data_IF_085232461419
#
_entry.id   IF_085232461419
#
_cell.length_a   1.000
_cell.length_b   1.000
_cell.length_c   1.000
_cell.angle_alpha   90.00
_cell.angle_beta   90.00
_cell.angle_gamma   90.00
#
_symmetry.space_group_name_H-M   'P 1'
#
loop_
_entity.id
_entity.type
_entity.pdbx_description
1 polymer ?
#
# COMPACT_ATOMS: atom_id res chain seq x y z
N UNK A 1 7.99 -13.80 -11.45
CA UNK A 1 7.84 -13.50 -13.04
C UNK A 1 6.28 -13.45 -13.78
N UNK A 2 5.65 -15.06 -13.64
CA UNK A 2 4.43 -15.02 -14.16
C UNK A 2 3.26 -13.90 -13.55
N UNK A 3 3.20 -14.07 -12.24
CA UNK A 3 2.41 -12.86 -11.77
C UNK A 3 2.40 -11.44 -12.06
N UNK A 4 3.51 -10.75 -12.28
CA UNK A 4 3.92 -9.42 -13.03
C UNK A 4 3.39 -9.60 -14.15
N UNK A 5 3.79 -10.40 -15.48
CA UNK A 5 2.93 -10.12 -16.52
C UNK A 5 1.88 -10.41 -16.91
N UNK A 6 1.37 -10.64 -15.69
CA UNK A 6 -0.37 -11.01 -16.19
C UNK A 6 -0.92 -9.51 -15.76
N UNK A 7 -0.48 -9.15 -14.77
CA UNK A 7 -0.93 -8.21 -14.19
C UNK A 7 -0.77 -6.85 -15.09
N UNK A 8 0.48 -7.07 -15.55
CA UNK A 8 1.15 -5.95 -16.86
C UNK A 8 0.18 -5.93 -18.17
N UNK A 9 -0.66 -7.28 -18.47
CA UNK A 9 -1.13 -6.96 -19.38
C UNK A 9 -2.66 -7.05 -19.21
N UNK A 10 -2.68 -7.25 -18.23
CA UNK A 10 -4.48 -6.64 -17.61
C UNK A 10 -4.20 -4.93 -17.78
N UNK A 11 -2.91 -4.19 -16.93
CA UNK A 11 -3.05 -2.86 -17.02
C UNK A 11 -3.04 -2.46 -18.29
N UNK A 12 -2.21 -3.09 -19.42
CA UNK A 12 -1.99 -2.67 -20.69
C UNK A 12 -3.75 -2.65 -21.39
N UNK A 13 -4.53 -3.73 -21.34
CA UNK A 13 -5.56 -4.21 -22.03
C UNK A 13 -7.15 -2.90 -21.56
N UNK A 14 -6.33 -2.18 -20.13
CA UNK A 14 -7.45 -1.63 -19.45
C UNK A 14 -6.70 0.12 -20.06
N UNK A 15 -5.30 0.20 -20.29
CA UNK A 15 -5.41 1.38 -20.65
C UNK A 15 -5.59 1.63 -21.91
N UNK A 16 -5.53 0.77 -22.51
CA UNK A 16 -6.39 0.71 -23.85
C UNK A 16 -7.98 0.67 -24.16
N UNK A 17 -8.39 -0.05 -23.56
CA UNK A 17 -10.13 -0.16 -23.70
C UNK A 17 -10.77 1.40 -22.58
N UNK A 18 -9.77 1.62 -22.27
CA UNK A 18 -10.60 3.16 -21.95
C UNK A 18 -10.50 4.33 -23.01
N UNK A 19 -9.59 4.75 -23.50
CA UNK A 19 -9.93 5.82 -24.32
C UNK A 19 -10.90 5.27 -25.50
N UNK A 20 -11.17 3.72 -26.18
CA UNK A 20 -12.16 3.01 -26.69
C UNK A 20 -13.63 3.45 -26.65
N UNK A 21 -13.56 3.28 -25.29
CA UNK A 21 -14.94 3.38 -24.49
C UNK A 21 -15.20 5.12 -24.09
N UNK A 22 -14.75 6.01 -24.11
CA UNK A 22 -14.71 7.41 -23.97
C UNK A 22 -14.84 7.27 -25.25
N UNK A 23 -13.89 7.83 -26.38
CA UNK A 23 -14.15 7.71 -27.61
C UNK A 23 -15.85 7.54 -28.63
N UNK A 24 -15.71 5.63 -28.59
CA UNK A 24 -17.62 5.68 -28.67
C UNK A 24 -18.36 6.39 -27.68
N UNK A 25 -18.31 6.76 -26.53
CA UNK A 25 -19.07 7.56 -25.68
C UNK A 25 -19.42 8.84 -26.33
N UNK A 26 -18.48 9.74 -26.54
CA UNK A 26 -18.12 11.16 -26.87
C UNK A 26 -18.69 10.77 -28.36
N UNK A 27 -18.13 10.14 -29.17
CA UNK A 27 -18.76 10.20 -30.88
C UNK A 27 -20.23 9.93 -30.72
N UNK A 28 -20.86 9.00 -30.06
CA UNK A 28 -23.09 8.68 -29.75
C UNK A 28 -23.33 10.17 -28.94
N UNK A 29 -22.56 10.65 -28.30
CA UNK A 29 -23.53 11.91 -27.62
C UNK A 29 -23.07 13.06 -28.40
N UNK A 30 -22.03 13.38 -29.05
CA UNK A 30 -21.84 14.55 -30.16
C UNK A 30 -22.73 14.63 -31.32
N UNK A 31 -22.85 13.35 -32.15
CA UNK A 31 -24.25 12.65 -32.85
C UNK A 31 -25.47 13.45 -31.94
N UNK A 32 -26.00 12.99 -31.08
CA UNK A 32 -26.79 13.41 -30.83
C UNK A 32 -27.50 14.71 -30.84
N UNK A 33 -26.54 15.36 -30.23
CA UNK A 33 -25.94 17.16 -29.96
C UNK A 33 -26.30 17.64 -30.91
N UNK A 34 -25.91 17.27 -32.18
CA UNK A 34 -25.88 17.95 -33.53
C UNK A 34 -23.95 19.04 -33.55
N UNK A 35 -22.93 18.10 -33.04
CA UNK A 35 -22.03 19.00 -33.28
C UNK A 35 -21.20 17.87 -34.18
N UNK A 36 -20.26 18.13 -34.50
CA UNK A 36 -18.99 17.79 -35.29
C UNK A 36 -18.36 16.23 -34.55
N UNK A 37 -18.80 15.46 -34.86
CA UNK A 37 -19.06 13.91 -33.69
C UNK A 37 -17.20 13.19 -33.82
N UNK A 38 -16.94 13.77 -34.97
CA UNK A 38 -15.20 13.12 -35.44
C UNK A 38 -14.58 13.76 -34.37
N UNK A 39 -14.29 15.20 -34.34
CA UNK A 39 -13.77 16.44 -33.97
C UNK A 39 -13.49 16.02 -32.81
N UNK A 40 -14.56 16.30 -31.63
CA UNK A 40 -14.88 15.89 -30.28
C UNK A 40 -14.39 14.83 -29.90
N UNK A 41 -14.45 13.53 -30.81
CA UNK A 41 -14.24 12.21 -30.38
C UNK A 41 -12.39 12.42 -30.18
N UNK A 42 -11.92 12.86 -31.16
CA UNK A 42 -10.31 13.00 -31.81
C UNK A 42 -9.27 13.94 -30.43
N UNK A 43 -10.19 15.23 -30.13
CA UNK A 43 -9.74 15.58 -29.13
C UNK A 43 -10.37 15.35 -27.54
N UNK A 44 -10.96 14.50 -27.73
CA UNK A 44 -11.28 13.87 -26.45
C UNK A 44 -10.52 12.35 -26.00
N UNK A 45 -9.63 11.33 -26.91
CA UNK A 45 -9.05 10.60 -26.87
C UNK A 45 -7.99 10.92 -27.01
N UNK A 46 -7.18 12.08 -28.12
CA UNK A 46 -5.53 12.37 -28.20
C UNK A 46 -4.89 13.01 -26.95
N UNK A 47 -6.23 13.86 -26.52
CA UNK A 47 -5.91 14.88 -24.96
C UNK A 47 -5.14 13.61 -24.07
N UNK A 48 -3.81 14.50 -23.39
CA UNK A 48 -3.66 13.26 -22.39
C UNK A 48 -4.49 13.26 -20.97
N UNK A 49 -4.58 12.49 -20.04
CA UNK A 49 -5.04 13.05 -18.58
C UNK A 49 -6.35 12.86 -19.09
N UNK A 50 -7.11 12.51 -19.79
CA UNK A 50 -8.94 12.74 -20.43
C UNK A 50 -9.36 13.47 -20.30
N UNK A 51 -7.78 15.24 -20.34
CA UNK A 51 -7.98 16.87 -20.56
C UNK A 51 -9.30 16.46 -21.20
N UNK A 52 -9.05 16.38 -23.11
CA UNK A 52 -10.07 16.35 -23.61
C UNK A 52 -11.56 15.96 -23.62
N UNK A 53 -11.15 15.03 -22.89
CA UNK A 53 -13.07 14.63 -22.35
C UNK A 53 -13.50 15.58 -21.34
N UNK A 54 -12.65 15.93 -20.48
CA UNK A 54 -13.60 17.22 -19.40
C UNK A 54 -13.67 18.15 -20.53
N UNK A 55 -13.07 18.69 -21.50
CA UNK A 55 -13.12 19.68 -21.71
C UNK A 55 -14.56 19.30 -22.78
N UNK A 56 -14.80 18.74 -23.29
CA UNK A 56 -15.50 17.68 -24.01
C UNK A 56 -17.26 18.33 -23.06
N UNK A 57 -16.86 17.45 -21.92
CA UNK A 57 -17.91 17.63 -20.89
C UNK A 57 -17.96 19.03 -20.43
N UNK A 58 -17.21 19.45 -20.54
CA UNK A 58 -17.50 21.55 -19.89
C UNK A 58 -18.62 21.93 -20.97
N UNK A 59 -17.45 21.46 -21.99
CA UNK A 59 -18.82 22.51 -23.41
C UNK A 59 -19.69 21.76 -23.91
N UNK A 60 -20.32 20.69 -23.79
CA UNK A 60 -21.82 20.16 -24.12
C UNK A 60 -22.50 20.43 -23.28
N UNK A 61 -22.44 21.13 -21.90
CA UNK A 61 -23.31 22.03 -21.30
C UNK A 61 -24.49 22.92 -22.24
N UNK A 62 -23.44 23.57 -22.78
CA UNK A 62 -24.45 24.53 -23.62
C UNK A 62 -25.15 24.13 -24.87
N UNK A 63 -25.03 22.67 -25.21
CA UNK A 63 -25.76 22.45 -26.05
C UNK A 63 -26.97 21.75 -25.79
N UNK A 64 -28.44 22.04 -25.89
CA UNK A 64 -29.93 21.30 -25.70
C UNK A 64 -29.99 19.93 -26.50
N UNK A 65 -30.41 18.82 -25.81
CA UNK A 65 -30.81 18.00 -26.26
C UNK A 65 -31.87 17.68 -26.11
N UNK A 66 -32.55 18.50 -26.58
CA UNK A 66 -34.28 18.87 -26.47
C UNK A 66 -35.02 18.26 -27.80
N UNK A 67 -35.57 17.42 -28.01
CA UNK A 67 -37.16 17.14 -29.21
C UNK A 67 -38.02 17.48 -28.90
N UNK A 68 -38.94 18.07 -29.97
CA UNK A 68 -40.30 18.17 -30.04
C UNK A 68 -41.33 17.23 -30.04
N UNK A 69 -41.81 17.16 -29.03
CA UNK A 69 -42.94 15.74 -28.62
C UNK A 69 -44.22 15.52 -30.10
N UNK A 70 -44.28 16.36 -30.67
CA UNK A 70 -45.02 15.98 -31.35
C UNK A 70 -43.93 15.50 -33.31
N UNK A 71 -43.12 16.12 -33.22
CA UNK A 71 -42.28 15.40 -34.92
C UNK A 71 -41.08 15.29 -34.52
N UNK A 72 -40.22 15.06 -33.20
CA UNK A 72 -38.98 14.42 -32.87
C UNK A 72 -38.12 15.55 -33.54
N UNK A 73 -38.49 16.62 -33.86
CA UNK A 73 -36.87 17.51 -34.18
C UNK A 73 -36.34 17.99 -32.95
N UNK A 74 -34.83 18.41 -33.56
CA UNK A 74 -33.95 18.66 -32.58
C UNK A 74 -34.47 20.37 -32.25
N UNK A 75 -35.10 21.08 -31.02
CA UNK A 75 -35.37 22.02 -30.46
C UNK A 75 -34.34 22.79 -29.77
N UNK A 76 -34.25 23.80 -29.33
CA UNK A 76 -33.41 24.11 -28.23
C UNK A 76 -34.35 25.36 -27.31
N UNK A 77 -33.73 25.72 -25.79
CA UNK A 77 -34.13 26.05 -25.08
C UNK A 77 -34.97 27.66 -25.51
N UNK A 78 -34.74 28.16 -26.84
CA UNK A 78 -35.19 29.34 -26.89
C UNK A 78 -36.45 29.48 -28.04
N UNK A 79 -36.49 28.63 -28.07
CA UNK A 79 -37.80 28.35 -29.52
C UNK A 79 -39.01 27.89 -28.85
N UNK A 80 -39.80 29.05 -28.93
CA UNK A 80 -41.35 29.30 -28.76
C UNK A 80 -42.94 28.08 -29.38
N UNK A 81 -41.74 27.80 -30.11
CA UNK A 81 -42.90 27.18 -31.35
C UNK A 81 -42.00 26.18 -32.47
N UNK A 82 -42.10 25.18 -32.18
CA UNK A 82 -41.53 24.23 -33.35
C UNK A 82 -41.05 24.91 -35.01
N UNK A 83 -40.12 24.73 -35.28
CA UNK A 83 -39.86 25.43 -36.76
C UNK A 83 -40.45 24.07 -38.05
N UNK A 84 -40.38 23.01 -37.54
CA UNK A 84 -40.96 21.73 -38.57
C UNK A 84 -42.23 21.32 -38.51
N UNK A 85 -42.80 21.56 -37.63
CA UNK A 85 -44.27 21.24 -37.11
C UNK A 85 -45.67 22.24 -36.53
N UNK A 86 -44.84 23.33 -36.23
CA UNK A 86 -45.45 24.41 -35.65
C UNK A 86 -46.00 24.20 -34.21
N UNK A 87 -45.74 23.02 -33.53
CA UNK A 87 -46.37 22.75 -32.12
C UNK A 87 -45.97 24.49 -31.41
N UNK A 88 -46.61 24.47 -30.19
CA UNK A 88 -46.11 25.63 -29.31
C UNK A 88 -45.66 24.41 -28.03
N UNK A 89 -44.18 25.23 -27.95
CA UNK A 89 -43.34 24.20 -27.26
C UNK A 89 -43.13 25.40 -25.69
N UNK A 90 -43.35 26.33 -25.76
CA UNK A 90 -43.87 26.95 -24.32
C UNK A 90 -44.77 28.50 -24.72
N UNK A 91 -45.80 28.75 -23.20
CA UNK A 91 -46.62 29.45 -22.91
C UNK A 91 -46.18 31.17 -23.28
N UNK A 92 -47.13 31.58 -23.33
CA UNK A 92 -46.97 32.77 -23.61
C UNK A 92 -47.51 33.69 -22.44
N UNK A 93 -47.13 34.95 -22.04
CA UNK A 93 -48.09 35.52 -20.94
C UNK A 93 -48.88 36.53 -21.28
N UNK A 94 -50.28 36.29 -20.38
CA UNK A 94 -51.60 36.66 -21.19
C UNK A 94 -51.15 38.30 -21.08
N UNK A 95 -50.73 38.85 -20.14
CA UNK A 95 -50.71 40.38 -20.26
C UNK A 95 -49.69 40.96 -21.36
N UNK A 96 -48.34 40.60 -21.08
CA UNK A 96 -47.70 41.18 -21.91
C UNK A 96 -47.07 40.09 -22.88
N UNK A 97 -47.51 39.17 -23.38
CA UNK A 97 -47.33 38.03 -24.61
C UNK A 97 -45.71 37.52 -24.37
N UNK A 98 -45.10 38.04 -23.45
CA UNK A 98 -43.78 37.57 -23.21
C UNK A 98 -43.69 36.01 -22.77
N UNK A 99 -42.62 34.75 -23.39
CA UNK A 99 -42.02 33.45 -23.31
C UNK A 99 -42.53 33.35 -21.98
N UNK A 100 -42.80 32.46 -21.56
CA UNK A 100 -42.68 31.77 -20.01
C UNK A 100 -42.74 30.51 -19.79
N UNK A 101 -42.17 29.79 -19.20
CA UNK A 101 -41.97 28.49 -18.73
C UNK A 101 -43.07 27.69 -17.56
N UNK A 102 -43.62 26.45 -17.64
CA UNK A 102 -44.37 25.84 -17.70
C UNK A 102 -44.25 25.72 -15.91
N UNK A 103 -43.37 26.02 -15.59
CA UNK A 103 -42.91 25.49 -13.73
C UNK A 103 -43.11 27.30 -13.27
N UNK A 104 -43.15 28.30 -13.76
CA UNK A 104 -43.17 29.79 -13.45
C UNK A 104 -44.66 30.21 -13.25
N UNK A 105 -44.50 30.82 -11.95
CA UNK A 105 -45.50 31.01 -11.06
C UNK A 105 -46.18 32.61 -11.48
N UNK A 106 -45.38 33.45 -11.70
CA UNK A 106 -45.54 34.87 -12.11
C UNK A 106 -44.67 35.34 -13.87
N UNK A 107 -45.01 36.06 -14.75
CA UNK A 107 -44.21 36.67 -15.66
C UNK A 107 -43.04 37.13 -15.32
N UNK A 108 -41.72 37.22 -15.81
CA UNK A 108 -40.65 37.94 -14.80
C UNK A 108 -40.72 39.21 -15.80
N UNK A 109 -41.15 39.49 -16.94
CA UNK A 109 -41.15 40.82 -17.72
C UNK A 109 -42.61 41.71 -16.96
N UNK A 110 -43.30 41.64 -16.74
CA UNK A 110 -44.19 41.80 -16.37
C UNK A 110 -45.46 42.00 -14.80
N UNK A 111 -44.87 40.92 -14.05
CA UNK A 111 -44.94 40.57 -13.23
C UNK A 111 -46.64 39.89 -13.01
N UNK A 112 -47.03 39.53 -13.68
CA UNK A 112 -48.61 39.20 -13.61
C UNK A 112 -48.64 37.53 -13.36
N UNK A 113 -49.49 37.04 -12.17
CA UNK A 113 -49.42 35.75 -12.01
C UNK A 113 -50.01 35.11 -13.63
N UNK A 114 -49.33 33.70 -13.41
CA UNK A 114 -49.68 32.92 -14.73
C UNK A 114 -50.59 32.10 -14.73
N UNK A 115 -51.49 31.51 -15.17
CA UNK A 115 -52.54 30.63 -15.16
C UNK A 115 -52.26 29.41 -14.80
N UNK A 116 -52.49 28.78 -14.31
CA UNK A 116 -51.63 27.05 -13.25
C UNK A 116 -52.23 25.93 -14.58
N UNK A 117 -51.43 25.63 -15.44
CA UNK A 117 -51.59 24.66 -16.77
C UNK A 117 -52.78 24.93 -17.46
N UNK A 118 -51.79 25.38 -18.73
CA UNK A 118 -52.72 25.19 -20.41
C UNK A 118 -52.46 23.95 -20.81
N UNK A 119 -53.43 23.00 -21.13
CA UNK A 119 -53.07 21.60 -21.36
C UNK A 119 -52.55 21.38 -23.16
N UNK A 120 -52.71 22.86 -23.61
CA UNK A 120 -52.25 22.39 -25.39
C UNK A 120 -51.10 22.77 -25.55
N UNK A 121 -49.88 23.24 -24.32
CA UNK A 121 -48.50 23.51 -24.42
C UNK A 121 -47.58 22.22 -24.14
N UNK A 122 -47.08 21.68 -24.86
CA UNK A 122 -46.29 20.47 -24.97
C UNK A 122 -44.83 20.62 -24.98
N UNK A 123 -44.43 20.97 -23.49
CA UNK A 123 -43.03 20.88 -23.01
C UNK A 123 -41.96 20.31 -23.75
N UNK A 124 -41.09 20.56 -25.01
CA UNK A 124 -39.70 19.80 -25.47
C UNK A 124 -39.25 18.94 -23.71
N UNK A 125 -39.22 16.89 -24.71
CA UNK A 125 -39.38 16.49 -24.26
C UNK A 125 -37.15 16.04 -24.08
N UNK A 126 -36.82 15.19 -23.16
CA UNK A 126 -35.29 15.26 -23.16
C UNK A 126 -35.06 13.72 -23.39
N UNK A 127 -34.27 13.04 -24.10
CA UNK A 127 -34.54 11.89 -24.18
C UNK A 127 -32.99 11.41 -23.40
N UNK A 128 -34.11 10.38 -21.52
CA UNK A 128 -32.99 9.55 -21.11
C UNK A 128 -32.46 9.06 -21.95
N UNK A 129 -30.94 8.98 -22.66
CA UNK A 129 -30.54 7.48 -23.44
C UNK A 129 -29.79 6.66 -22.36
N UNK A 130 -30.56 5.82 -21.56
CA UNK A 130 -30.39 4.40 -20.72
C UNK A 130 -29.03 4.15 -21.13
N UNK A 131 -28.51 3.79 -22.42
CA UNK A 131 -27.56 3.44 -22.71
C UNK A 131 -25.98 4.30 -22.70
N UNK A 132 -26.51 5.60 -22.75
CA UNK A 132 -25.19 6.57 -22.65
C UNK A 132 -25.00 6.89 -21.16
N UNK A 133 -25.88 6.57 -20.28
CA UNK A 133 -25.83 6.41 -18.81
C UNK A 133 -24.66 5.17 -18.42
N UNK A 134 -25.40 4.38 -19.10
CA UNK A 134 -24.48 3.17 -18.85
C UNK A 134 -22.91 2.90 -19.01
N UNK A 135 -22.57 3.68 -20.42
CA UNK A 135 -21.66 3.79 -20.60
C UNK A 135 -20.74 4.62 -20.32
N UNK A 136 -20.88 5.76 -19.73
CA UNK A 136 -20.39 6.66 -18.37
C UNK A 136 -20.21 5.94 -17.56
N UNK A 137 -21.58 4.93 -16.75
CA UNK A 137 -20.48 4.39 -15.39
C UNK A 137 -19.76 3.57 -15.71
N UNK A 138 -19.34 2.75 -16.32
CA UNK A 138 -18.70 1.81 -17.45
C UNK A 138 -16.72 2.53 -17.01
N UNK A 139 -17.04 3.61 -17.56
CA UNK A 139 -15.57 4.31 -17.86
C UNK A 139 -15.25 5.06 -16.69
N UNK A 140 -16.56 5.47 -15.40
CA UNK A 140 -16.06 5.65 -13.95
C UNK A 140 -15.32 4.59 -13.56
N UNK A 141 -16.53 3.54 -13.50
CA UNK A 141 -16.05 2.05 -12.78
C UNK A 141 -15.37 0.75 -13.10
N UNK A 142 -14.37 0.98 -14.04
CA UNK A 142 -13.72 0.00 -14.75
C UNK A 142 -11.75 0.79 -14.17
N UNK A 143 -11.90 2.32 -13.97
CA UNK A 143 -10.72 2.98 -13.28
C UNK A 143 -11.05 2.79 -11.99
N UNK A 144 -11.52 2.69 -11.12
CA UNK A 144 -12.18 2.88 -9.79
C UNK A 144 -11.70 1.76 -9.13
N UNK A 145 -12.38 0.43 -9.49
CA UNK A 145 -11.77 -0.98 -9.72
C UNK A 145 -10.58 -1.51 -9.92
N UNK A 146 -9.93 -1.27 -10.98
CA UNK A 146 -8.63 -1.36 -11.20
C UNK A 146 -7.86 -0.91 -10.15
N UNK A 147 -8.01 0.54 -9.86
CA UNK A 147 -6.63 1.17 -8.49
C UNK A 147 -7.04 0.46 -7.24
N UNK A 148 -7.89 -0.11 -7.12
CA UNK A 148 -8.82 -0.83 -5.75
C UNK A 148 -7.86 -2.10 -6.42
N UNK A 149 -8.01 -3.02 -7.43
CA UNK A 149 -7.31 -4.08 -7.39
C UNK A 149 -5.70 -3.73 -7.55
N UNK A 150 -4.84 -2.61 -7.91
CA UNK A 150 -3.51 -2.59 -7.63
C UNK A 150 -2.81 -2.33 -6.14
N UNK A 151 -4.05 -1.56 -5.53
CA UNK A 151 -3.96 -1.14 -4.37
C UNK A 151 -3.21 -2.26 -3.33
N UNK A 152 -4.83 -3.09 -4.08
CA UNK A 152 -4.72 -4.89 -3.22
C UNK A 152 -3.79 -5.14 -3.13
N UNK A 153 -3.37 -5.60 -4.41
CA UNK A 153 -2.19 -5.92 -5.25
C UNK A 153 -0.78 -5.96 -4.29
N UNK A 154 -0.61 -4.50 -4.54
CA UNK A 154 0.54 -3.97 -3.84
C UNK A 154 0.24 -4.27 -1.91
N UNK A 155 -0.41 -3.98 -1.21
CA UNK A 155 -0.49 -4.40 -0.09
C UNK A 155 -0.58 -6.07 -0.10
N UNK A 156 -0.60 -6.44 -0.90
CA UNK A 156 -0.17 -8.18 -0.76
C UNK A 156 1.22 -8.61 -1.32
N UNK A 157 1.70 -7.38 -1.91
CA UNK A 157 3.46 -8.10 -2.15
C UNK A 157 4.52 -7.30 -0.95
N UNK A 158 3.93 -6.67 -0.47
CA UNK A 158 4.98 -5.88 0.91
C UNK A 158 4.46 -7.64 1.78
N UNK A 159 5.78 -8.43 1.45
CA UNK A 159 5.77 -8.81 2.20
C UNK A 159 7.12 -8.64 2.78
N UNK A 160 7.47 -8.60 4.25
CA UNK A 160 7.88 -8.08 5.27
C UNK A 160 9.34 -8.09 4.77
N UNK A 161 10.50 -6.30 4.58
CA UNK A 161 11.76 -6.51 4.51
C UNK A 161 12.27 -7.03 5.71
N UNK A 162 12.76 -8.00 5.81
CA UNK A 162 13.72 -8.69 6.90
C UNK A 162 14.83 -9.80 5.80
N UNK A 163 15.89 -9.57 6.84
CA UNK A 163 16.99 -10.12 6.45
C UNK A 163 17.16 -10.93 7.10
N UNK A 164 17.46 -12.16 6.57
CA UNK A 164 17.50 -13.84 7.30
C UNK A 164 18.95 -14.31 7.21
N UNK A 165 19.99 -14.57 8.13
CA UNK A 165 21.28 -15.13 7.86
C UNK A 165 21.30 -16.37 8.68
N UNK A 166 22.64 -17.17 8.03
CA UNK A 166 22.64 -18.86 8.92
C UNK A 166 23.64 -18.91 8.68
N UNK A 167 24.64 -18.96 9.98
CA UNK A 167 26.48 -20.10 9.80
C UNK A 167 25.49 -20.87 11.01
N UNK A 168 27.11 -21.87 10.24
CA UNK A 168 27.34 -23.25 10.86
C UNK A 168 28.56 -23.38 11.22
N UNK A 169 29.03 -23.57 12.83
CA UNK A 169 30.61 -23.66 13.28
C UNK A 169 30.43 -25.05 13.96
N UNK A 170 31.67 -25.75 14.29
CA UNK A 170 31.55 -26.49 15.52
C UNK A 170 31.65 -26.11 16.59
N UNK A 171 30.72 -26.57 17.70
CA UNK A 171 30.80 -26.03 18.80
C UNK A 171 32.62 -25.29 19.71
N UNK A 172 33.50 -26.51 19.29
CA UNK A 172 34.39 -25.60 19.62
C UNK A 172 35.08 -24.55 19.04
N UNK A 173 35.11 -24.84 17.94
CA UNK A 173 35.02 -23.25 17.39
C UNK A 173 34.28 -22.12 17.81
N UNK A 174 33.00 -21.91 17.15
CA UNK A 174 32.11 -21.34 18.42
C UNK A 174 32.68 -20.63 19.97
N UNK A 175 33.03 -21.23 20.88
CA UNK A 175 33.64 -20.91 22.16
C UNK A 175 34.86 -20.44 21.70
N UNK A 176 36.08 -20.87 21.13
CA UNK A 176 36.84 -20.34 20.92
C UNK A 176 36.66 -18.46 20.30
N UNK A 177 35.71 -18.48 19.66
CA UNK A 177 35.24 -17.20 19.14
C UNK A 177 34.68 -16.45 19.99
N UNK A 178 33.55 -16.68 20.90
CA UNK A 178 32.86 -15.82 21.35
C UNK A 178 33.65 -15.74 23.07
N UNK A 179 34.04 -16.83 23.18
CA UNK A 179 34.63 -17.20 24.86
C UNK A 179 33.83 -15.65 25.74
N UNK A 180 32.76 -16.53 25.69
CA UNK A 180 31.74 -16.27 26.71
C UNK A 180 31.81 -17.73 27.94
N UNK A 181 32.01 -17.20 29.26
CA UNK A 181 31.08 -18.08 30.07
C UNK A 181 30.38 -18.94 30.09
N UNK A 182 29.21 -17.69 29.87
CA UNK A 182 27.28 -17.61 30.50
C UNK A 182 27.05 -19.07 29.04
N UNK A 183 27.64 -18.92 28.06
CA UNK A 183 27.54 -19.75 26.68
C UNK A 183 27.88 -21.06 26.82
N UNK A 184 29.16 -21.32 27.36
CA UNK A 184 29.73 -22.77 27.60
C UNK A 184 29.04 -23.33 29.07
N UNK A 185 28.33 -22.67 29.87
CA UNK A 185 27.95 -23.37 30.75
C UNK A 185 26.40 -23.77 30.22
N UNK A 186 25.66 -22.86 29.44
CA UNK A 186 24.73 -23.18 28.73
C UNK A 186 25.11 -24.50 28.24
N UNK A 187 25.85 -24.56 27.27
CA UNK A 187 25.81 -26.19 26.70
C UNK A 187 26.17 -27.35 27.44
N UNK A 188 26.60 -26.82 28.20
CA UNK A 188 27.12 -28.21 29.07
C UNK A 188 25.30 -28.52 29.68
N UNK A 189 24.88 -27.44 30.20
CA UNK A 189 23.48 -27.67 30.17
C UNK A 189 22.63 -28.54 29.51
N UNK A 190 22.95 -28.73 28.74
CA UNK A 190 22.16 -29.21 27.25
C UNK A 190 22.08 -30.79 27.10
N UNK A 191 20.86 -31.57 27.07
CA UNK A 191 21.15 -32.80 27.53
C UNK A 191 20.79 -33.25 26.00
N UNK A 192 21.31 -35.05 26.28
CA UNK A 192 21.26 -35.65 25.42
C UNK A 192 19.72 -35.61 24.43
N UNK A 193 19.04 -35.23 24.35
CA UNK A 193 17.67 -35.66 23.15
C UNK A 193 18.38 -35.44 22.03
N UNK A 194 18.33 -36.83 21.15
CA UNK A 194 18.19 -36.34 20.01
C UNK A 194 17.11 -36.23 19.37
N UNK A 195 15.41 -35.64 20.10
CA UNK A 195 14.35 -35.13 19.37
C UNK A 195 14.16 -33.89 19.68
N UNK A 196 14.98 -33.39 20.56
CA UNK A 196 14.90 -31.99 21.15
C UNK A 196 16.09 -30.51 20.53
N UNK A 197 15.71 -29.33 20.25
CA UNK A 197 16.44 -28.28 19.82
C UNK A 197 16.46 -27.92 21.05
N UNK A 198 17.85 -27.07 21.80
CA UNK A 198 18.46 -25.95 22.55
C UNK A 198 18.66 -24.62 21.95
N UNK A 199 17.64 -23.84 22.07
CA UNK A 199 17.93 -22.42 21.34
C UNK A 199 18.41 -21.37 22.28
N UNK A 200 19.23 -20.81 22.26
CA UNK A 200 19.82 -19.55 22.65
C UNK A 200 19.69 -18.74 22.23
N UNK A 201 18.52 -17.19 22.77
CA UNK A 201 18.16 -16.18 22.14
C UNK A 201 18.83 -15.06 22.51
N UNK A 202 19.03 -14.02 21.64
CA UNK A 202 19.62 -12.47 21.83
C UNK A 202 18.76 -11.69 21.51
N UNK A 203 18.14 -10.91 21.68
CA UNK A 203 17.19 -9.65 21.02
C UNK A 203 18.53 -8.42 20.95
N UNK A 204 18.76 -7.97 19.99
CA UNK A 204 19.01 -6.90 20.49
C UNK A 204 18.66 -5.52 19.45
N UNK A 205 17.83 -4.92 20.49
CA UNK A 205 16.77 -3.37 19.99
C UNK A 205 17.88 -2.26 19.70
N UNK A 206 18.13 -1.77 18.19
CA UNK A 206 18.84 -0.63 18.53
C UNK A 206 17.90 0.57 18.70
N UNK A 207 18.72 1.18 20.14
CA UNK A 207 18.31 2.48 20.61
C UNK A 207 18.88 3.62 20.22
N UNK A 208 18.21 4.37 19.92
CA UNK A 208 18.92 6.03 19.51
C UNK A 208 19.79 6.39 20.35
N UNK A 209 20.52 6.62 20.99
CA UNK A 209 21.32 7.58 22.01
C UNK A 209 20.94 8.53 21.27
N UNK A 210 19.79 9.49 21.38
CA UNK A 210 19.93 11.17 21.46
C UNK A 210 20.61 11.86 22.84
N UNK A 211 21.87 11.82 22.91
CA UNK A 211 22.62 13.16 23.27
C UNK A 211 24.04 13.47 22.61
N UNK A 212 23.86 14.38 22.02
CA UNK A 212 24.81 16.01 22.06
C UNK A 212 24.75 17.08 20.71
N UNK A 213 24.00 17.29 21.24
CA UNK A 213 24.57 19.00 20.03
C UNK A 213 23.32 20.10 20.46
N UNK A 214 23.51 20.46 21.40
CA UNK A 214 22.99 21.98 22.25
C UNK A 214 24.30 22.55 23.09
N UNK A 215 25.25 23.22 22.79
CA UNK A 215 25.23 24.65 23.65
C UNK A 215 25.80 25.56 22.40
N UNK A 216 24.94 26.23 22.27
CA UNK A 216 24.45 27.69 22.07
C UNK A 216 23.87 28.60 23.53
N UNK A 217 25.08 29.69 24.03
CA UNK A 217 24.53 29.71 25.34
C UNK A 217 24.05 30.84 25.50
N UNK A 218 23.61 31.61 26.82
CA UNK A 218 23.11 33.05 27.47
C UNK A 218 23.36 32.54 28.56
N UNK A 219 24.37 33.45 29.50
CA UNK A 219 24.37 34.03 30.51
C UNK A 219 23.36 34.16 31.18
N UNK A 220 23.03 34.31 32.13
CA UNK A 220 23.17 35.43 33.77
C UNK A 220 22.74 34.71 35.03
N UNK A 221 23.80 34.84 35.97
CA UNK A 221 23.35 35.31 37.41
C UNK A 221 22.72 34.61 38.29
N UNK A 222 23.09 34.08 39.73
CA UNK A 222 22.20 34.16 41.09
C UNK A 222 23.01 32.96 41.66
N UNK A 223 24.65 32.99 42.78
CA UNK A 223 24.72 32.31 43.46
C UNK A 223 23.45 32.91 44.96
N UNK A 224 23.54 32.33 46.19
CA UNK A 224 24.37 30.50 46.61
C UNK A 224 23.37 29.86 47.32
N UNK A 225 23.55 28.85 47.91
CA UNK A 225 24.15 28.08 49.20
C UNK A 225 24.94 26.86 48.68
N UNK A 226 25.64 26.59 49.99
CA UNK A 226 26.17 25.44 50.52
C UNK A 226 26.20 24.18 50.78
N UNK A 227 27.24 23.47 50.05
CA UNK A 227 27.08 21.73 50.93
C UNK A 227 28.29 21.21 50.02
N UNK A 228 29.41 20.88 51.22
CA UNK A 228 30.48 20.16 51.01
C UNK A 228 30.46 18.73 51.35
N UNK A 229 31.50 18.14 50.65
CA UNK A 229 32.18 17.08 50.78
C UNK A 229 32.20 16.21 49.41
N UNK A 230 34.34 16.74 49.28
CA UNK A 230 35.69 15.80 49.02
C UNK A 230 35.39 14.57 48.37
N UNK A 231 36.46 14.32 47.91
CA UNK A 231 37.12 13.41 47.20
C UNK A 231 37.36 12.02 47.10
N UNK A 232 37.24 11.33 46.42
CA UNK A 232 38.84 10.27 46.33
C UNK A 232 38.25 9.48 44.85
N UNK A 233 39.55 9.84 43.89
CA UNK A 233 40.11 9.33 42.92
C UNK A 233 39.07 7.83 42.13
N UNK A 234 38.92 7.68 41.17
CA UNK A 234 38.71 6.30 40.64
C UNK A 234 39.29 6.32 39.28
N UNK A 235 40.61 5.57 38.97
CA UNK A 235 41.20 5.57 38.16
C UNK A 235 40.85 5.14 36.59
N UNK A 236 40.66 5.84 35.62
CA UNK A 236 40.63 5.94 34.00
C UNK A 236 41.21 4.68 33.44
N UNK A 237 40.47 3.56 33.16
CA UNK A 237 41.15 2.66 32.08
C UNK A 237 40.15 2.52 31.10
N UNK A 238 40.05 3.12 29.85
CA UNK A 238 39.49 3.09 28.86
C UNK A 238 39.92 1.76 28.11
N UNK A 239 38.95 0.75 27.88
CA UNK A 239 39.30 -0.05 27.05
C UNK A 239 38.42 -0.25 25.73
N UNK A 240 38.51 0.68 25.17
CA UNK A 240 38.42 0.32 23.68
C UNK A 240 37.28 -0.50 23.46
N UNK A 241 36.27 0.29 22.71
CA UNK A 241 35.28 -0.18 22.03
C UNK A 241 35.73 -0.52 20.06
N UNK A 242 35.63 -1.41 20.02
CA UNK A 242 35.62 -1.98 18.75
C UNK A 242 34.87 -2.82 18.02
N UNK A 243 33.65 -2.94 18.14
CA UNK A 243 32.79 -4.35 17.20
C UNK A 243 31.93 -3.69 16.33
N UNK A 244 32.04 -3.76 15.16
CA UNK A 244 31.51 -3.39 13.69
C UNK A 244 29.50 -3.99 13.88
N UNK A 245 28.91 -2.66 14.06
CA UNK A 245 27.51 -2.57 13.89
C UNK A 245 27.14 -3.13 12.87
N UNK A 246 26.38 -3.98 12.07
CA UNK A 246 25.62 -4.58 11.07
C UNK A 246 24.66 -3.26 10.81
N UNK A 247 24.66 -3.12 9.56
CA UNK A 247 24.36 -2.05 8.50
C UNK A 247 22.56 -2.32 8.63
N UNK A 248 21.94 -2.13 10.31
CA UNK A 248 20.27 -2.07 10.82
C UNK A 248 20.08 -0.64 10.38
N UNK A 249 18.77 -0.80 9.66
CA UNK A 249 17.83 1.41 8.59
C UNK A 249 17.62 0.93 10.29
N UNK A 250 16.59 2.30 10.64
CA UNK A 250 16.21 2.82 11.58
C UNK A 250 15.27 2.15 11.92
N UNK A 251 14.85 1.63 13.36
CA UNK A 251 13.65 0.85 13.68
C UNK A 251 13.59 -0.52 13.78
N UNK A 252 14.78 -1.33 13.39
CA UNK A 252 14.98 -2.69 13.47
C UNK A 252 15.33 -2.95 14.06
N UNK A 253 15.15 -4.59 14.64
CA UNK A 253 15.47 -4.72 15.85
C UNK A 253 16.13 -6.46 15.17
N UNK A 254 17.43 -6.50 15.76
CA UNK A 254 17.88 -7.41 15.31
C UNK A 254 17.54 -8.97 16.00
N UNK A 255 17.26 -10.00 16.11
CA UNK A 255 17.23 -11.62 16.83
C UNK A 255 18.34 -12.39 16.48
N UNK A 256 18.95 -12.89 17.33
CA UNK A 256 20.10 -13.90 17.06
C UNK A 256 19.39 -15.17 18.05
N UNK A 257 19.34 -16.59 16.94
CA UNK A 257 19.08 -17.50 18.13
C UNK A 257 20.43 -18.88 17.34
N UNK A 258 21.05 -19.35 18.44
CA UNK A 258 21.92 -20.22 18.43
C UNK A 258 21.32 -21.30 19.07
N UNK A 259 21.32 -22.07 18.02
CA UNK A 259 20.75 -23.66 18.10
C UNK A 259 21.90 -24.61 18.16
N UNK A 260 21.61 -25.31 19.01
CA UNK A 260 21.98 -26.43 19.33
C UNK A 260 21.41 -27.80 19.59
N UNK A 261 21.73 -29.04 18.40
CA UNK A 261 21.39 -30.29 18.30
C UNK A 261 21.80 -31.38 18.47
N UNK A 262 21.70 -32.17 19.10
CA UNK A 262 22.78 -33.46 19.72
C UNK A 262 23.36 -34.53 18.34
N UNK A 263 21.77 -34.55 17.81
CA UNK A 263 21.34 -35.34 15.91
C UNK A 263 22.28 -34.62 14.81
N UNK A 264 22.70 -33.63 14.91
CA UNK A 264 23.02 -32.70 14.23
C UNK A 264 24.41 -33.13 13.35
N UNK A 265 24.51 -33.49 12.16
CA UNK A 265 26.23 -34.02 11.88
C UNK A 265 27.22 -32.58 11.52
N UNK A 266 28.18 -33.31 11.20
CA UNK A 266 29.11 -32.23 11.30
C UNK A 266 29.08 -31.19 9.94
N UNK A 267 28.59 -31.50 9.27
CA UNK A 267 27.84 -30.30 7.82
C UNK A 267 26.31 -30.57 8.03
N UNK A 268 25.78 -30.71 8.44
CA UNK A 268 24.13 -30.47 8.24
C UNK A 268 23.58 -30.06 6.65
N UNK A 269 23.22 -30.43 5.87
CA UNK A 269 22.49 -30.16 5.18
C UNK A 269 21.14 -29.20 5.61
N UNK A 270 20.84 -27.64 5.49
CA UNK A 270 20.23 -27.19 6.31
C UNK A 270 19.19 -26.09 5.34
N UNK A 271 17.98 -26.22 5.33
CA UNK A 271 17.48 -24.83 4.68
C UNK A 271 16.64 -24.06 5.39
N UNK A 272 16.77 -23.24 4.96
CA UNK A 272 15.97 -21.72 5.68
C UNK A 272 15.20 -21.25 4.69
N UNK A 273 13.58 -21.57 5.59
CA UNK A 273 12.18 -20.44 5.05
C UNK A 273 11.79 -19.55 5.76
N UNK A 274 11.42 -18.25 4.79
CA UNK A 274 11.56 -17.11 5.49
C UNK A 274 9.72 -17.27 5.38
N UNK A 275 8.35 -16.47 5.81
CA UNK A 275 6.97 -16.77 5.51
C UNK A 275 6.59 -15.41 6.14
N UNK A 276 5.50 -14.46 5.60
CA UNK A 276 5.40 -13.57 6.39
C UNK A 276 3.76 -14.20 6.27
N UNK A 277 2.79 -14.14 7.52
CA UNK A 277 1.52 -14.86 7.65
C UNK A 277 0.70 -13.65 8.19
N UNK A 278 -0.72 -13.80 8.29
CA UNK A 278 -1.21 -12.35 9.03
C UNK A 278 -1.20 -12.91 10.16
N UNK A 279 -0.56 -13.63 11.05
CA UNK A 279 -0.41 -13.12 12.45
C UNK A 279 0.84 -13.14 12.76
N UNK A 280 1.82 -12.60 11.83
CA UNK A 280 3.18 -12.47 12.41
C UNK A 280 4.43 -13.14 11.19
N UNK A 281 5.32 -12.84 11.59
CA UNK A 281 6.69 -13.59 10.71
C UNK A 281 6.97 -14.68 11.13
N UNK A 282 7.61 -15.98 10.54
CA UNK A 282 7.78 -16.98 10.78
C UNK A 282 9.02 -17.63 10.27
N UNK A 283 10.19 -18.00 10.76
CA UNK A 283 11.45 -18.26 10.41
C UNK A 283 11.44 -19.71 10.61
N UNK A 284 11.07 -20.92 9.31
CA UNK A 284 11.32 -22.58 9.55
C UNK A 284 12.66 -22.66 9.11
N UNK A 285 13.29 -23.68 10.06
CA UNK A 285 14.41 -24.32 9.61
C UNK A 285 14.13 -25.50 9.49
N UNK A 286 14.86 -25.89 8.32
CA UNK A 286 14.40 -27.77 7.99
C UNK A 286 16.07 -27.83 7.87
N UNK A 287 16.34 -28.67 9.17
CA UNK A 287 17.39 -30.08 8.87
C UNK A 287 17.08 -31.36 8.13
N UNK A 288 17.94 -31.86 7.19
CA UNK A 288 17.13 -32.76 6.81
C UNK A 288 18.14 -33.91 7.67
N UNK A 289 17.72 -34.96 7.36
CA UNK A 289 18.29 -36.29 8.32
C UNK A 289 19.30 -36.97 7.25
N UNK A 290 20.42 -36.62 8.32
CA UNK A 290 21.45 -37.35 7.41
C UNK A 290 22.33 -38.81 8.64
N UNK A 291 22.46 -39.96 8.26
CA UNK A 291 22.31 -40.92 8.58
C UNK A 291 23.85 -41.31 9.72
N UNK A 292 24.04 -40.05 10.13
CA UNK A 292 25.59 -40.72 11.09
C UNK A 292 25.60 -40.63 12.47
N UNK A 293 26.63 -40.84 13.25
CA UNK A 293 25.88 -40.51 14.42
C UNK A 293 26.82 -38.94 14.48
N UNK A 294 25.51 -38.26 15.80
CA UNK A 294 25.85 -37.25 16.08
C UNK A 294 26.88 -36.50 15.91
N UNK A 295 26.94 -34.62 15.67
CA UNK A 295 27.95 -34.07 15.60
C UNK A 295 28.21 -33.05 16.91
N UNK A 296 28.95 -31.97 16.58
CA UNK A 296 28.93 -31.75 17.49
C UNK A 296 28.39 -29.77 16.87
N UNK A 297 27.78 -29.47 16.17
CA UNK A 297 27.73 -28.84 15.19
C UNK A 297 26.44 -27.23 16.08
N UNK A 298 26.41 -25.87 15.97
CA UNK A 298 25.96 -24.86 16.29
C UNK A 298 25.59 -24.33 15.64
N UNK A 299 24.21 -23.91 15.02
CA UNK A 299 23.79 -22.80 13.98
C UNK A 299 23.10 -21.75 14.42
N UNK A 300 23.75 -20.58 13.73
CA UNK A 300 23.73 -19.43 14.27
C UNK A 300 22.66 -18.95 13.39
N UNK A 301 21.69 -18.65 13.62
CA UNK A 301 20.50 -18.03 12.58
C UNK A 301 20.05 -16.29 13.23
N UNK A 302 20.44 -15.38 12.03
CA UNK A 302 20.43 -13.93 12.27
C UNK A 302 19.17 -13.44 11.56
N UNK A 303 17.80 -12.82 12.13
CA UNK A 303 17.28 -12.12 11.45
C UNK A 303 17.49 -10.45 11.83
N UNK A 304 17.02 -9.88 10.93
CA UNK A 304 16.41 -8.47 11.05
C UNK A 304 15.28 -7.91 10.32
N UNK A 305 14.64 -7.23 10.99
CA UNK A 305 13.77 -6.98 11.16
C UNK A 305 12.55 -6.21 12.14
N UNK A 306 11.29 -5.41 11.20
CA UNK A 306 10.67 -4.64 12.41
C UNK A 306 9.97 -5.72 13.74
N UNK A 307 9.35 -7.12 13.24
CA UNK A 307 8.53 -7.92 13.77
C UNK A 307 9.54 -8.68 14.59
N UNK A 308 9.34 -9.35 15.63
CA UNK A 308 9.74 -10.53 16.14
C UNK A 308 9.68 -11.95 15.41
N UNK A 309 10.08 -12.81 14.42
CA UNK A 309 9.67 -13.90 13.83
C UNK A 309 9.30 -15.12 15.16
N UNK A 310 8.48 -15.47 14.98
CA UNK A 310 8.48 -17.37 15.17
C UNK A 310 9.30 -17.93 14.70
N UNK A 311 10.45 -18.40 15.94
CA UNK A 311 11.17 -19.74 14.91
C UNK A 311 10.59 -21.21 15.03
N UNK A 312 10.56 -21.74 13.98
CA UNK A 312 10.26 -23.42 13.97
C UNK A 312 11.24 -24.28 13.09
N UNK A 313 11.26 -25.36 14.08
CA UNK A 313 12.71 -26.51 13.71
C UNK A 313 11.96 -27.35 13.04
N UNK A 314 12.45 -27.98 11.53
CA UNK A 314 12.17 -29.45 11.64
C UNK A 314 13.47 -29.96 11.20
N UNK A 315 13.22 -31.41 11.57
CA UNK A 315 14.33 -32.60 11.28
C UNK A 315 14.08 -33.46 10.86
N UNK A 316 14.22 -33.89 9.60
CA UNK A 316 13.83 -35.19 8.40
C UNK A 316 12.34 -34.97 8.32
N UNK A 317 11.82 -33.74 7.72
CA UNK A 317 10.29 -33.08 7.93
C UNK A 317 9.21 -33.16 8.89
N UNK A 318 9.99 -33.71 10.19
CA UNK A 318 8.86 -33.64 11.44
C UNK A 318 9.44 -32.18 12.24
N UNK A 319 8.47 -31.81 13.18
CA UNK A 319 8.51 -30.67 13.77
C UNK A 319 9.12 -30.93 14.91
N UNK A 320 9.84 -30.79 15.69
CA UNK A 320 10.87 -31.02 16.80
C UNK A 320 10.53 -29.68 18.03
N UNK A 321 10.38 -30.24 19.36
CA UNK A 321 10.47 -29.54 19.95
C UNK A 321 11.84 -28.89 20.54
N UNK A 322 11.10 -27.34 20.59
CA UNK A 322 12.23 -26.18 20.93
C UNK A 322 11.99 -25.64 21.84
N UNK A 323 13.57 -25.88 23.00
CA UNK A 323 13.71 -24.96 24.18
C UNK A 323 14.14 -23.64 24.32
N UNK A 324 13.83 -22.83 24.05
CA UNK A 324 14.46 -21.18 23.97
C UNK A 324 14.76 -20.92 25.67
N UNK A 325 16.00 -20.36 25.64
CA UNK A 325 16.49 -19.74 26.78
C UNK A 325 16.68 -18.10 26.12
N UNK A 326 16.88 -17.63 26.97
CA UNK A 326 16.91 -15.95 26.47
C UNK A 326 18.30 -15.49 27.61
N UNK A 327 18.93 -14.76 26.24
CA UNK A 327 20.40 -14.59 26.92
C UNK A 327 20.51 -12.68 26.56
N UNK A 328 21.44 -12.18 27.36
CA UNK A 328 21.80 -10.58 27.45
C UNK A 328 23.36 -10.70 26.48
N UNK A 329 23.67 -11.56 26.65
CA UNK A 329 24.73 -11.92 26.15
C UNK A 329 24.79 -11.63 24.51
N UNK A 330 25.76 -10.90 23.63
CA UNK A 330 25.62 -10.71 22.03
C UNK A 330 25.88 -12.39 21.89
N UNK A 331 25.61 -12.93 20.51
CA UNK A 331 25.45 -14.50 20.31
C UNK A 331 26.29 -14.10 18.76
N UNK A 332 26.70 -12.64 18.42
CA UNK A 332 27.18 -12.44 16.85
C UNK A 332 28.72 -13.18 16.89
N UNK A 333 29.38 -13.41 15.69
CA UNK A 333 30.87 -13.82 15.47
C UNK A 333 31.27 -12.87 15.27
N UNK A 334 33.05 -12.69 15.58
CA UNK A 334 33.63 -11.36 15.54
C UNK A 334 34.23 -11.76 14.01
N UNK A 335 33.96 -10.49 13.63
CA UNK A 335 34.36 -10.40 11.75
C UNK A 335 35.41 -11.14 11.19
N UNK A 336 36.25 -11.97 11.96
CA UNK A 336 37.70 -12.81 11.76
C UNK A 336 37.78 -14.13 11.35
N UNK A 337 36.12 -14.40 10.94
CA UNK A 337 35.91 -15.49 10.08
C UNK A 337 35.34 -15.73 8.64
#
# INVERSE_FOLDING_TARGET
>A
MLVMTVVFMIYLVILISIPVLIGVYVYKDAKKRGMSPVLWTLIAVLAPALIGFIIYLLVRGSYSDLECPNCGETVTRQYVSCPNCGQKLKALCPNCSGPVEKEWKVCPGCGTPLPKEDDSVSSPVRKKDKMLGRILLVVILIPVLFIGIVLFSFMAFTSSSGGLGTTSLSADEYLKAVKDPQIEQWLENCGEDLQKAYVLRNETAYEQDVSAEQETGQQNNGQPNKGKLEKREGNKIETQADNPTPNLEEGQTQVQYLIYMPCLPDMPEISLGHYASIFGNTIQLNVQEASGSGGNTLLLVTWTGEEEPKLKIKYGGRSISCEITDTESSLALPDSF
#
